data_IF_187998732999
#
_entry.id   IF_187998732999
#
_cell.length_a   1.000
_cell.length_b   1.000
_cell.length_c   1.000
_cell.angle_alpha   90.00
_cell.angle_beta   90.00
_cell.angle_gamma   90.00
#
_symmetry.space_group_name_H-M   'P 1'
#
loop_
_entity.id
_entity.type
_entity.pdbx_description
1 polymer ?
#
# COMPACT_ATOMS: atom_id res chain seq x y z
N UNK A 1 -16.45 14.47 69.40
CA UNK A 1 -15.31 14.91 68.26
C UNK A 1 -15.21 13.55 67.06
N UNK A 2 -16.17 13.04 66.54
CA UNK A 2 -15.80 11.70 66.07
C UNK A 2 -16.53 11.59 64.26
N UNK A 3 -17.59 12.24 64.13
CA UNK A 3 -17.76 12.87 62.59
C UNK A 3 -16.62 13.69 61.88
N UNK A 4 -16.33 14.02 62.32
CA UNK A 4 -15.11 15.04 61.19
C UNK A 4 -13.57 13.64 60.74
N UNK A 5 -13.30 13.05 61.97
CA UNK A 5 -12.51 11.47 61.53
C UNK A 5 -12.75 11.27 60.18
N UNK A 6 -14.52 10.68 60.24
CA UNK A 6 -14.76 9.54 59.61
C UNK A 6 -14.73 10.31 57.92
N UNK A 7 -15.31 11.44 57.85
CA UNK A 7 -15.27 12.24 56.82
C UNK A 7 -13.93 12.18 56.24
N UNK A 8 -12.94 11.89 56.56
CA UNK A 8 -11.32 12.22 56.44
C UNK A 8 -10.93 10.81 55.95
N UNK A 9 -11.82 9.64 56.86
CA UNK A 9 -11.43 8.14 56.60
C UNK A 9 -11.62 8.23 55.13
N UNK A 10 -13.28 8.63 54.62
CA UNK A 10 -13.96 8.57 53.43
C UNK A 10 -13.38 8.98 52.14
N UNK A 11 -12.94 10.54 52.42
CA UNK A 11 -12.31 11.29 51.56
C UNK A 11 -10.96 9.95 51.10
N UNK A 12 -10.36 9.92 52.39
CA UNK A 12 -8.83 9.17 51.86
C UNK A 12 -9.14 7.58 51.37
N UNK A 13 -10.60 6.80 51.55
CA UNK A 13 -10.60 5.49 50.71
C UNK A 13 -10.95 6.04 49.16
N UNK A 14 -11.66 7.44 48.83
CA UNK A 14 -12.55 7.69 47.36
C UNK A 14 -11.06 8.01 46.65
N UNK A 15 -10.04 9.02 47.34
CA UNK A 15 -8.84 9.05 46.64
C UNK A 15 -8.32 7.61 46.01
N UNK A 16 -7.77 6.75 47.11
CA UNK A 16 -7.19 5.18 47.18
C UNK A 16 -7.67 4.77 45.71
N UNK A 17 -9.07 5.03 46.05
CA UNK A 17 -9.94 3.77 45.06
C UNK A 17 -9.54 4.49 43.39
N UNK A 18 -9.57 5.53 43.34
CA UNK A 18 -9.59 6.70 42.17
C UNK A 18 -8.12 6.62 41.64
N UNK A 19 -6.83 6.36 42.44
CA UNK A 19 -5.68 6.22 42.23
C UNK A 19 -5.33 4.47 41.67
N UNK A 20 -6.36 3.63 41.89
CA UNK A 20 -6.36 2.50 41.74
C UNK A 20 -6.91 2.27 40.48
N UNK A 21 -8.30 3.07 40.18
CA UNK A 21 -9.07 2.61 38.79
C UNK A 21 -7.60 3.60 37.95
N UNK A 22 -6.99 4.47 38.20
CA UNK A 22 -6.34 5.13 37.10
C UNK A 22 -4.87 4.38 36.66
N UNK A 23 -4.41 3.87 38.15
CA UNK A 23 -3.69 2.59 37.46
C UNK A 23 -3.55 1.80 36.71
N UNK A 24 -4.64 0.96 36.90
CA UNK A 24 -5.70 -0.54 36.29
C UNK A 24 -5.12 0.22 34.89
N UNK A 25 -6.36 1.70 34.43
CA UNK A 25 -6.69 2.34 33.00
C UNK A 25 -5.35 2.47 32.23
N UNK A 26 -4.58 2.84 32.90
CA UNK A 26 -3.14 3.05 32.16
C UNK A 26 -2.36 1.83 31.76
N UNK A 27 -2.71 0.92 32.63
CA UNK A 27 -1.82 -0.47 32.62
C UNK A 27 -2.45 -1.36 31.40
N UNK A 28 -3.48 -1.21 31.17
CA UNK A 28 -4.75 -1.92 30.36
C UNK A 28 -4.35 -1.43 28.75
N UNK A 29 -4.38 0.36 28.77
CA UNK A 29 -4.27 0.69 27.36
C UNK A 29 -2.70 0.72 27.03
N UNK A 30 -1.57 0.63 27.98
CA UNK A 30 -0.30 0.64 27.53
C UNK A 30 -0.56 -1.15 26.82
N UNK A 31 -0.85 -2.08 27.29
CA UNK A 31 -1.16 -3.73 26.72
C UNK A 31 -1.71 -3.41 25.34
N UNK A 32 -3.04 -2.74 25.24
CA UNK A 32 -3.50 -2.52 24.05
C UNK A 32 -2.66 -1.95 23.36
N UNK A 33 -1.84 -0.89 23.10
CA UNK A 33 -0.82 0.01 22.00
C UNK A 33 -0.05 -1.19 21.60
N UNK A 34 0.51 -1.76 22.77
CA UNK A 34 1.84 -2.89 22.57
C UNK A 34 0.83 -4.21 21.88
N UNK A 35 0.56 -4.16 21.91
CA UNK A 35 -0.49 -5.44 20.87
C UNK A 35 -0.77 -4.94 19.40
N UNK A 36 -1.77 -3.54 19.18
CA UNK A 36 -1.51 -3.18 17.80
C UNK A 36 0.17 -2.90 17.36
N UNK A 37 1.11 -2.86 17.57
CA UNK A 37 2.23 -3.14 17.14
C UNK A 37 2.91 -4.17 17.07
N UNK A 38 2.52 -5.04 17.94
CA UNK A 38 2.98 -6.37 17.48
C UNK A 38 2.09 -7.25 16.42
N UNK A 39 0.93 -7.24 15.83
CA UNK A 39 0.10 -7.28 14.88
C UNK A 39 0.46 -6.71 13.74
N UNK A 40 1.21 -5.40 13.49
CA UNK A 40 1.39 -4.85 12.70
C UNK A 40 2.84 -4.78 12.22
N UNK A 41 4.19 -4.90 12.82
CA UNK A 41 5.00 -5.58 12.47
C UNK A 41 4.86 -7.59 11.68
N UNK A 42 3.93 -8.16 12.29
CA UNK A 42 3.84 -9.33 11.89
C UNK A 42 3.65 -9.81 10.51
N UNK A 43 2.43 -8.15 10.44
CA UNK A 43 1.81 -8.19 8.91
C UNK A 43 2.62 -7.98 8.13
N UNK A 44 3.55 -6.48 8.42
CA UNK A 44 4.57 -6.54 7.22
C UNK A 44 5.84 -7.64 7.51
N UNK A 45 6.12 -7.81 8.00
CA UNK A 45 6.96 -9.61 7.78
C UNK A 45 6.26 -10.38 7.08
N UNK A 46 5.16 -11.00 7.30
CA UNK A 46 4.66 -11.74 5.91
C UNK A 46 3.87 -11.31 4.57
N UNK A 47 4.33 -9.77 4.28
CA UNK A 47 4.01 -9.11 3.18
C UNK A 47 5.77 -9.28 2.53
N UNK A 48 6.84 -8.77 3.37
CA UNK A 48 8.66 -8.70 2.98
C UNK A 48 9.03 -10.09 2.73
N UNK A 49 8.51 -11.18 3.21
CA UNK A 49 8.34 -12.58 3.00
C UNK A 49 8.30 -13.12 1.75
N UNK A 50 6.74 -12.91 1.36
CA UNK A 50 6.61 -13.16 0.43
C UNK A 50 7.03 -12.09 -0.73
N UNK A 51 6.86 -11.36 -0.67
CA UNK A 51 7.79 -10.26 -1.65
C UNK A 51 9.53 -10.79 -2.19
N UNK A 52 10.25 -11.60 -1.06
CA UNK A 52 11.22 -11.81 -1.00
C UNK A 52 10.91 -13.32 -1.69
N UNK A 53 9.87 -14.27 -1.33
CA UNK A 53 10.00 -15.53 -1.90
C UNK A 53 10.17 -15.34 -3.90
N UNK A 54 8.89 -14.21 -4.05
CA UNK A 54 8.42 -13.89 -5.34
C UNK A 54 10.22 -13.60 -6.27
N UNK A 55 10.69 -12.34 -5.25
CA UNK A 55 11.89 -11.58 -6.23
C UNK A 55 13.07 -13.17 -5.99
N UNK A 56 13.35 -13.98 -5.58
CA UNK A 56 14.23 -14.75 -5.46
C UNK A 56 13.61 -16.11 -6.79
N UNK A 57 12.61 -16.46 -6.90
CA UNK A 57 11.96 -16.91 -7.72
C UNK A 57 11.99 -16.48 -8.95
N UNK A 58 12.02 -15.09 -9.29
CA UNK A 58 11.90 -14.15 -10.25
C UNK A 58 13.33 -14.25 -10.60
N UNK A 59 14.26 -14.16 -10.12
CA UNK A 59 15.74 -14.83 -9.92
C UNK A 59 16.03 -15.56 -10.15
N UNK A 60 15.81 -17.02 -9.97
CA UNK A 60 16.14 -18.27 -10.48
C UNK A 60 15.86 -18.34 -11.73
N UNK A 61 14.79 -17.90 -12.34
CA UNK A 61 14.12 -18.01 -13.75
C UNK A 61 14.83 -16.59 -14.75
N UNK A 62 15.26 -15.91 -13.85
CA UNK A 62 16.88 -14.97 -14.81
C UNK A 62 17.64 -15.48 -14.93
N UNK A 63 18.13 -15.99 -14.22
CA UNK A 63 19.43 -16.61 -14.00
C UNK A 63 19.18 -17.97 -15.12
N UNK A 64 18.56 -19.01 -15.36
CA UNK A 64 17.81 -19.74 -15.90
C UNK A 64 18.61 -20.17 -17.28
N UNK A 65 19.47 -20.81 -17.90
CA UNK A 65 20.04 -20.92 -19.31
C UNK A 65 19.42 -20.55 -20.42
N UNK A 66 17.53 -20.92 -20.54
CA UNK A 66 16.88 -20.73 -21.11
C UNK A 66 16.64 -18.92 -21.81
N UNK A 67 16.37 -18.45 -20.28
CA UNK A 67 16.33 -17.35 -20.16
C UNK A 67 17.01 -15.90 -20.84
N UNK A 68 18.41 -16.67 -20.63
CA UNK A 68 19.61 -16.24 -20.59
C UNK A 68 19.95 -16.11 -22.40
N UNK A 69 19.75 -17.56 -23.24
CA UNK A 69 19.63 -17.65 -24.37
C UNK A 69 18.60 -16.86 -24.67
N UNK A 70 17.46 -16.94 -24.67
CA UNK A 70 16.08 -15.96 -25.13
C UNK A 70 16.51 -14.98 -25.20
N UNK A 71 16.56 -14.19 -24.12
CA UNK A 71 17.42 -13.07 -24.22
C UNK A 71 18.60 -12.39 -25.56
N UNK A 72 19.65 -13.31 -25.03
CA UNK A 72 20.61 -13.58 -25.87
C UNK A 72 20.45 -12.79 -27.30
N UNK A 73 19.12 -14.22 -28.03
CA UNK A 73 18.81 -14.14 -28.75
C UNK A 73 17.97 -13.39 -30.03
N UNK A 74 17.21 -12.25 -28.36
CA UNK A 74 16.28 -11.20 -28.95
C UNK A 74 17.07 -9.96 -29.19
N UNK A 75 18.14 -10.03 -28.00
CA UNK A 75 18.95 -8.83 -28.48
C UNK A 75 19.37 -8.91 -29.85
N UNK A 76 20.16 -9.90 -30.38
CA UNK A 76 20.78 -10.58 -31.02
C UNK A 76 20.21 -9.58 -32.89
N UNK A 77 18.81 -10.36 -32.31
CA UNK A 77 17.87 -9.82 -33.29
C UNK A 77 17.92 -11.71 -34.31
N UNK A 78 18.19 -12.84 -33.18
CA UNK A 78 18.17 -14.32 -33.95
C UNK A 78 16.46 -14.59 -33.39
N UNK A 79 15.67 -15.41 -34.38
CA UNK A 79 14.68 -15.87 -34.04
C UNK A 79 15.20 -17.80 -34.02
N UNK A 80 14.44 -18.34 -33.16
CA UNK A 80 14.31 -20.17 -33.51
C UNK A 80 13.61 -20.12 -34.41
N UNK A 81 13.67 -21.47 -34.96
CA UNK A 81 13.10 -21.77 -35.99
C UNK A 81 11.30 -22.24 -35.76
N UNK A 82 10.55 -21.13 -36.11
CA UNK A 82 9.29 -21.42 -36.17
C UNK A 82 8.81 -19.88 -34.96
N UNK A 83 9.57 -19.06 -35.02
CA UNK A 83 9.61 -17.64 -34.12
C UNK A 83 9.45 -16.93 -35.10
N UNK A 84 8.39 -15.58 -35.28
CA UNK A 84 7.93 -14.82 -36.13
C UNK A 84 8.48 -13.23 -35.99
N UNK A 85 9.27 -12.91 -36.07
CA UNK A 85 9.61 -11.56 -35.80
C UNK A 85 8.85 -10.40 -36.49
N UNK A 86 7.83 -9.80 -35.99
CA UNK A 86 7.39 -8.89 -35.95
C UNK A 86 7.67 -7.42 -35.83
N UNK A 87 8.26 -7.02 -37.02
CA UNK A 87 8.59 -5.23 -36.45
C UNK A 87 7.50 -4.46 -36.72
N UNK A 88 6.96 -3.60 -35.58
CA UNK A 88 5.57 -2.65 -35.25
C UNK A 88 6.90 -1.72 -36.25
N UNK A 89 6.38 -0.81 -37.24
CA UNK A 89 6.53 0.42 -37.32
C UNK A 89 6.04 1.12 -36.76
N UNK A 90 6.50 1.78 -35.77
CA UNK A 90 5.71 3.14 -35.13
C UNK A 90 4.79 3.83 -35.93
N UNK A 91 3.95 4.11 -36.55
CA UNK A 91 3.49 4.88 -37.06
C UNK A 91 3.18 5.59 -36.15
N UNK A 92 3.66 6.68 -35.68
CA UNK A 92 3.71 8.38 -35.21
C UNK A 92 1.96 8.71 -35.67
N UNK A 93 1.43 7.97 -34.54
CA UNK A 93 -0.07 8.66 -34.70
C UNK A 93 -0.03 10.59 -35.26
N UNK A 94 -0.01 10.75 -36.18
CA UNK A 94 -0.02 12.04 -36.96
C UNK A 94 -0.97 12.89 -35.73
N UNK A 95 -0.61 13.97 -35.19
CA UNK A 95 -1.23 14.66 -34.93
C UNK A 95 -2.19 15.81 -35.40
N UNK A 96 -2.47 15.25 -36.50
CA UNK A 96 -3.25 15.96 -37.49
C UNK A 96 -5.01 15.87 -36.60
N UNK A 97 -5.40 15.16 -35.74
CA UNK A 97 -6.45 15.12 -35.33
C UNK A 97 -6.72 16.50 -34.19
N UNK A 98 -5.51 17.43 -33.78
CA UNK A 98 -5.89 18.20 -33.33
C UNK A 98 -5.65 19.96 -33.86
N UNK A 99 -5.86 19.89 -35.43
CA UNK A 99 -6.08 20.78 -35.95
C UNK A 99 -7.38 21.43 -35.82
N UNK A 100 -8.25 21.77 -35.12
CA UNK A 100 -9.24 22.70 -34.90
C UNK A 100 -9.41 23.01 -33.39
N UNK A 101 -9.59 24.44 -33.83
CA UNK A 101 -9.52 25.80 -32.50
C UNK A 101 -9.44 25.58 -31.12
N UNK A 102 -9.04 25.06 -30.14
CA UNK A 102 -9.48 24.62 -29.25
C UNK A 102 -10.64 25.13 -28.71
N UNK A 103 -11.42 24.45 -28.70
CA UNK A 103 -13.00 24.43 -27.91
C UNK A 103 -12.83 25.32 -26.57
N UNK A 104 -12.94 26.04 -26.38
CA UNK A 104 -13.00 27.30 -25.12
C UNK A 104 -13.85 26.40 -24.20
N UNK A 105 -14.91 25.79 -24.56
CA UNK A 105 -16.23 25.38 -24.06
C UNK A 105 -15.32 24.94 -22.28
N UNK A 106 -15.68 24.71 -20.84
CA UNK A 106 -15.61 23.94 -20.09
C UNK A 106 -16.48 22.65 -20.32
N UNK A 107 -16.09 21.64 -19.49
CA UNK A 107 -16.32 20.48 -19.47
C UNK A 107 -18.02 21.02 -19.81
N UNK A 108 -18.55 21.18 -18.71
CA UNK A 108 -20.24 20.70 -18.32
C UNK A 108 -20.71 21.41 -20.12
N UNK A 109 -20.46 22.73 -20.62
CA UNK A 109 -20.83 23.22 -21.92
C UNK A 109 -20.89 22.26 -22.82
N UNK A 110 -19.69 20.96 -23.34
CA UNK A 110 -20.17 20.19 -24.12
C UNK A 110 -21.39 19.01 -23.44
N UNK A 111 -21.48 18.66 -22.24
CA UNK A 111 -22.34 17.55 -22.27
C UNK A 111 -23.67 17.85 -22.66
N UNK A 112 -23.88 19.82 -22.63
CA UNK A 112 -25.37 19.91 -22.61
C UNK A 112 -25.59 19.87 -24.28
N UNK A 113 -24.86 20.39 -25.21
CA UNK A 113 -24.89 20.16 -26.72
C UNK A 113 -24.85 18.65 -26.79
N UNK A 114 -24.25 17.68 -25.96
CA UNK A 114 -24.45 15.80 -26.60
C UNK A 114 -25.95 15.65 -26.43
N UNK A 115 -26.82 16.42 -25.56
CA UNK A 115 -28.11 15.93 -25.53
C UNK A 115 -29.50 17.03 -25.61
N UNK A 116 -28.94 18.13 -26.10
CA UNK A 116 -29.45 19.22 -26.83
C UNK A 116 -29.27 19.72 -27.43
#
# INVERSE_FOLDING_TARGET
MNTRKGWFFGTIAILLNLLIIVSLTRSVWEVWQRRDIVTERKAELTVLEAENIKLKQALEEAQSREYIEREARNKLGMAKPGETVILFERREASESAASGNPDRRTNWQRWVGLFF
#
